data_IF_383949775566
#
_entry.id   IF_383949775566
#
_cell.length_a   1.000
_cell.length_b   1.000
_cell.length_c   1.000
_cell.angle_alpha   90.00
_cell.angle_beta   90.00
_cell.angle_gamma   90.00
#
_symmetry.space_group_name_H-M   'P 1'
#
loop_
_entity.id
_entity.type
_entity.pdbx_description
1 polymer ?
#
# COMPACT_ATOMS: atom_id res chain seq x y z
N UNK A 1 13.57 13.08 -38.97
CA UNK A 1 11.79 12.41 -38.56
C UNK A 1 12.58 11.19 -38.04
N UNK A 2 12.21 10.65 -36.58
CA UNK A 2 12.05 9.32 -35.99
C UNK A 2 13.81 9.25 -35.91
N UNK A 3 14.10 8.62 -34.64
CA UNK A 3 12.78 7.95 -33.54
C UNK A 3 13.44 6.84 -32.73
N UNK A 4 14.01 7.28 -31.42
CA UNK A 4 14.17 6.40 -30.22
C UNK A 4 14.82 5.20 -30.06
N UNK A 5 15.42 4.39 -29.38
CA UNK A 5 14.67 4.43 -27.30
C UNK A 5 16.45 3.22 -27.15
N UNK A 6 16.43 3.54 -26.16
CA UNK A 6 17.20 3.00 -24.76
C UNK A 6 16.62 1.42 -24.59
N UNK A 7 17.53 0.33 -24.04
CA UNK A 7 17.43 -0.66 -23.12
C UNK A 7 18.26 -1.42 -23.35
N UNK A 8 18.74 -1.84 -22.15
CA UNK A 8 20.15 -2.88 -21.89
C UNK A 8 19.86 -3.15 -20.28
N UNK A 9 19.17 -4.73 -20.79
CA UNK A 9 19.93 -5.93 -19.87
C UNK A 9 19.05 -7.29 -20.00
N UNK A 10 19.63 -7.96 -19.96
CA UNK A 10 19.04 -9.04 -20.74
C UNK A 10 18.40 -10.37 -19.89
N UNK A 11 17.21 -10.70 -20.49
CA UNK A 11 16.82 -11.80 -19.99
C UNK A 11 17.32 -13.36 -20.14
N UNK A 12 17.51 -14.27 -19.18
CA UNK A 12 17.87 -15.59 -19.23
C UNK A 12 17.49 -16.14 -18.78
N UNK A 13 16.78 -17.61 -17.99
CA UNK A 13 15.87 -18.32 -19.43
C UNK A 13 15.45 -19.56 -18.71
N UNK A 14 14.35 -19.38 -19.19
CA UNK A 14 13.04 -20.96 -19.08
C UNK A 14 13.43 -22.10 -18.49
N UNK A 15 12.52 -22.35 -17.53
CA UNK A 15 11.85 -23.69 -17.78
C UNK A 15 11.05 -24.33 -16.55
N UNK A 16 9.76 -24.58 -16.53
CA UNK A 16 8.63 -24.98 -15.52
C UNK A 16 7.41 -24.41 -15.84
N UNK A 17 6.98 -25.38 -16.69
CA UNK A 17 5.22 -25.07 -17.69
C UNK A 17 4.46 -25.61 -16.11
N UNK A 18 3.40 -24.61 -16.24
CA UNK A 18 1.99 -25.06 -15.89
C UNK A 18 1.48 -25.93 -14.69
N UNK A 19 2.26 -26.16 -13.21
CA UNK A 19 2.04 -26.55 -12.45
C UNK A 19 2.26 -25.68 -10.84
N UNK A 20 2.64 -24.32 -11.23
CA UNK A 20 3.47 -24.25 -9.67
C UNK A 20 2.43 -22.83 -9.62
N UNK A 21 1.87 -22.43 -10.40
CA UNK A 21 1.48 -21.19 -10.31
C UNK A 21 0.17 -20.98 -9.17
N UNK A 22 -0.30 -22.39 -8.24
CA UNK A 22 -0.96 -22.20 -6.99
C UNK A 22 -0.11 -22.21 -6.18
N UNK A 23 1.32 -22.50 -6.21
CA UNK A 23 2.16 -22.74 -4.62
C UNK A 23 2.86 -21.55 -4.68
N UNK A 24 3.22 -20.71 -5.88
CA UNK A 24 4.36 -19.21 -5.68
C UNK A 24 3.38 -18.33 -5.45
N UNK A 25 1.97 -18.03 -5.39
CA UNK A 25 1.86 -16.78 -4.97
C UNK A 25 1.48 -17.21 -2.99
N UNK A 26 1.39 -18.21 -2.56
CA UNK A 26 1.57 -18.29 -1.68
C UNK A 26 2.47 -18.19 0.06
N UNK A 27 3.39 -17.67 -0.67
CA UNK A 27 5.36 -17.86 0.07
C UNK A 27 5.42 -16.22 -0.36
N UNK A 28 5.84 -15.45 0.93
CA UNK A 28 6.44 -14.20 0.59
C UNK A 28 7.75 -14.35 0.95
N UNK A 29 8.28 -14.29 -0.26
CA UNK A 29 10.11 -15.19 0.07
C UNK A 29 10.76 -13.35 -0.82
N UNK A 30 10.66 -12.77 -1.26
CA UNK A 30 11.11 -11.92 -1.46
C UNK A 30 10.91 -10.40 -0.33
N UNK A 31 12.05 -9.89 -0.14
CA UNK A 31 12.31 -9.12 0.84
C UNK A 31 12.18 -7.73 0.01
N UNK A 32 11.46 -6.65 0.08
CA UNK A 32 11.37 -5.07 0.10
C UNK A 32 11.44 -4.41 0.82
N UNK A 33 12.40 -3.05 0.96
CA UNK A 33 12.29 -2.07 1.47
C UNK A 33 12.85 -0.87 0.62
N UNK A 34 11.50 -0.41 0.40
CA UNK A 34 11.44 0.74 -0.77
C UNK A 34 10.81 2.00 -0.33
N UNK A 35 11.27 3.52 -0.89
CA UNK A 35 11.18 4.54 0.11
C UNK A 35 11.00 5.32 -1.40
N UNK A 36 9.71 6.38 -1.05
CA UNK A 36 10.16 7.48 -1.80
C UNK A 36 9.82 9.00 -0.88
N UNK A 37 10.25 9.80 -1.97
CA UNK A 37 10.03 11.50 -1.26
C UNK A 37 9.28 12.22 -1.85
N UNK A 38 8.00 12.85 -1.53
CA UNK A 38 6.79 14.02 -2.48
C UNK A 38 7.68 15.14 -1.70
N UNK A 39 7.86 15.90 -2.41
CA UNK A 39 8.35 17.42 -2.74
C UNK A 39 6.87 18.29 -2.25
N UNK A 40 5.88 18.16 -2.31
CA UNK A 40 4.60 19.13 -2.25
C UNK A 40 4.33 18.97 -0.26
N UNK A 41 4.18 19.62 0.12
CA UNK A 41 2.71 19.78 1.34
C UNK A 41 1.74 19.61 1.13
N UNK A 42 1.38 19.74 0.10
CA UNK A 42 -0.53 18.97 0.36
C UNK A 42 -0.32 18.20 -0.94
N UNK A 43 -0.06 17.33 -0.11
CA UNK A 43 -0.07 15.79 -0.82
C UNK A 43 -1.81 15.39 -1.15
N UNK A 44 -1.87 14.95 -2.54
CA UNK A 44 -3.95 14.93 -2.98
C UNK A 44 -4.11 13.29 -2.26
N UNK A 45 -2.30 12.66 -2.71
CA UNK A 45 -2.62 10.98 -2.66
C UNK A 45 -1.44 10.17 -2.15
N UNK A 46 -2.01 9.24 -1.14
CA UNK A 46 -1.16 8.55 -1.04
C UNK A 46 -1.72 7.21 -0.89
N UNK A 47 -1.70 5.95 -1.68
CA UNK A 47 -2.22 4.99 -1.94
C UNK A 47 -1.28 3.77 -1.75
N UNK A 48 -1.60 2.39 -1.60
CA UNK A 48 -1.10 0.54 -1.91
C UNK A 48 -2.68 0.34 -1.91
N UNK A 49 -2.14 -0.51 -3.47
CA UNK A 49 -3.56 -0.97 -4.01
C UNK A 49 -3.18 -2.51 -4.39
N UNK A 50 -3.75 -3.52 -3.80
CA UNK A 50 -3.86 -4.78 -4.67
C UNK A 50 -3.00 -5.55 -3.52
N UNK A 51 -2.85 -5.21 -2.22
CA UNK A 51 -2.19 -5.57 -1.36
C UNK A 51 -2.49 -6.99 -0.79
N UNK A 52 -1.96 -8.48 -0.56
CA UNK A 52 -2.50 -9.89 -0.21
C UNK A 52 -2.49 -10.46 0.98
N UNK A 53 -1.67 -9.19 1.88
CA UNK A 53 -1.49 -9.94 3.34
C UNK A 53 -1.66 -8.81 4.20
N UNK A 54 -1.75 -9.10 5.40
CA UNK A 54 -2.23 -7.85 6.36
C UNK A 54 -1.27 -7.13 6.16
N UNK A 55 -1.55 -5.94 6.38
CA UNK A 55 -1.07 -4.18 6.46
C UNK A 55 -0.98 -3.80 7.91
N UNK A 56 0.81 -3.20 8.32
CA UNK A 56 0.48 -2.37 9.38
C UNK A 56 0.84 -0.77 8.44
N UNK A 57 -0.11 -0.41 9.25
CA UNK A 57 0.15 1.60 8.52
C UNK A 57 0.70 2.44 9.63
N UNK A 58 1.73 2.94 9.49
CA UNK A 58 1.61 3.93 10.17
C UNK A 58 2.21 5.47 9.16
N UNK A 59 1.17 6.60 9.59
CA UNK A 59 1.25 8.02 9.87
C UNK A 59 2.07 8.50 11.22
N UNK A 60 3.30 9.33 10.74
CA UNK A 60 3.45 10.31 11.67
C UNK A 60 4.23 11.54 11.38
N UNK A 61 3.94 12.32 12.44
CA UNK A 61 4.32 13.66 11.90
C UNK A 61 5.81 14.02 11.77
N UNK A 62 6.54 14.78 11.22
CA UNK A 62 8.25 14.59 11.56
C UNK A 62 8.80 16.25 10.87
N UNK A 63 9.51 16.46 11.23
CA UNK A 63 10.16 17.97 10.88
C UNK A 63 11.12 18.23 9.89
N UNK A 64 11.33 16.80 9.12
CA UNK A 64 11.94 16.57 7.40
C UNK A 64 10.99 17.46 6.71
N UNK A 65 12.00 17.85 6.42
CA UNK A 65 11.66 18.88 4.57
C UNK A 65 10.53 18.14 4.02
N UNK A 66 10.71 17.11 3.56
CA UNK A 66 9.74 16.05 2.21
C UNK A 66 8.97 15.16 3.24
N UNK A 67 8.34 14.91 2.99
CA UNK A 67 7.46 13.47 3.12
C UNK A 67 7.83 11.93 2.74
N UNK A 68 8.42 11.66 3.56
CA UNK A 68 8.77 10.13 2.96
C UNK A 68 7.80 8.91 3.18
N UNK A 69 7.26 8.11 1.84
CA UNK A 69 6.85 7.39 2.12
C UNK A 69 7.65 5.94 2.13
N UNK A 70 7.30 4.86 2.84
CA UNK A 70 8.16 3.10 3.06
C UNK A 70 7.50 2.22 2.65
N UNK A 71 7.61 1.09 2.34
CA UNK A 71 6.74 0.21 2.27
C UNK A 71 7.65 -0.76 2.32
N UNK A 72 7.83 -1.62 3.47
CA UNK A 72 8.73 -2.83 3.58
C UNK A 72 8.23 -3.83 4.52
N UNK A 73 9.29 -5.19 4.15
CA UNK A 73 8.57 -6.37 4.48
C UNK A 73 8.71 -7.20 3.18
N UNK A 74 7.79 -8.49 3.30
CA UNK A 74 7.92 -9.68 1.95
C UNK A 74 6.93 -9.99 1.76
N UNK A 75 6.97 -9.51 -0.02
CA UNK A 75 6.18 -9.79 -0.84
C UNK A 75 6.29 -11.53 -1.65
N UNK A 76 5.32 -12.15 -1.89
CA UNK A 76 5.41 -12.72 -3.48
C UNK A 76 5.96 -11.89 -4.81
N UNK A 77 6.62 -13.02 -5.44
CA UNK A 77 7.33 -12.59 -6.86
C UNK A 77 6.47 -11.53 -7.99
N UNK A 78 4.69 -12.16 -8.11
CA UNK A 78 3.89 -11.63 -8.53
C UNK A 78 3.76 -10.48 -8.15
N UNK A 79 3.61 -9.96 -6.38
CA UNK A 79 3.13 -8.68 -6.14
C UNK A 79 3.97 -7.70 -6.27
N UNK A 80 5.74 -8.10 -6.06
CA UNK A 80 6.84 -7.72 -6.77
C UNK A 80 6.94 -7.24 -7.81
N UNK A 81 6.55 -7.73 -9.29
CA UNK A 81 6.52 -7.83 -10.32
C UNK A 81 5.49 -6.78 -10.58
N UNK A 82 4.55 -6.40 -10.14
CA UNK A 82 3.52 -5.08 -10.15
C UNK A 82 4.09 -4.14 -9.96
N UNK A 83 4.93 -3.76 -8.57
CA UNK A 83 5.76 -2.83 -8.08
C UNK A 83 6.18 -1.81 -8.89
N UNK A 84 6.52 -2.29 -10.40
CA UNK A 84 7.32 -1.64 -11.42
C UNK A 84 6.22 -0.59 -11.96
N UNK A 85 4.67 -0.62 -11.48
CA UNK A 85 3.24 -0.30 -12.27
C UNK A 85 3.62 1.16 -10.79
N UNK A 86 4.55 1.42 -10.16
CA UNK A 86 4.37 2.49 -8.84
C UNK A 86 4.13 3.74 -9.58
N UNK A 87 3.26 4.63 -9.52
CA UNK A 87 3.38 5.70 -10.27
C UNK A 87 3.42 6.83 -8.66
N UNK A 88 4.93 7.99 -9.17
CA UNK A 88 5.05 8.67 -7.99
C UNK A 88 5.21 9.82 -9.07
N UNK A 89 4.79 10.95 -8.37
CA UNK A 89 4.98 12.32 -8.52
C UNK A 89 5.46 13.02 -7.13
N UNK A 90 5.43 14.60 -6.89
CA UNK A 90 5.62 15.48 -5.86
C UNK A 90 4.31 15.48 -5.01
N UNK A 91 2.77 15.47 -5.99
CA UNK A 91 2.26 15.38 -4.58
C UNK A 91 1.13 14.27 -4.78
N UNK A 92 1.63 12.87 -5.12
CA UNK A 92 1.13 11.90 -4.72
C UNK A 92 1.81 10.42 -5.12
N UNK A 93 1.46 9.59 -4.22
CA UNK A 93 1.86 7.89 -4.46
C UNK A 93 1.25 7.51 -4.70
N UNK A 94 1.50 6.01 -5.69
CA UNK A 94 0.03 4.99 -5.90
C UNK A 94 0.89 3.99 -6.36
N UNK A 95 1.08 2.93 -5.14
CA UNK A 95 1.47 1.60 -5.55
C UNK A 95 1.02 0.74 -5.24
N UNK A 96 1.47 -0.03 -6.35
CA UNK A 96 0.84 -1.16 -6.78
C UNK A 96 1.22 -2.28 -6.75
N UNK A 97 0.80 -3.30 -6.01
CA UNK A 97 0.70 -4.67 -5.64
C UNK A 97 0.45 -5.85 -6.71
N UNK A 98 -0.98 -5.57 -6.79
CA UNK A 98 -1.76 -6.16 -7.87
C UNK A 98 -2.83 -5.29 -8.37
N UNK A 99 -3.73 -6.09 -9.70
CA UNK A 99 -4.91 -5.25 -10.37
C UNK A 99 -5.53 -5.96 -9.20
N UNK A 100 -6.94 -5.29 -9.12
CA UNK A 100 -8.19 -5.37 -8.11
C UNK A 100 -9.08 -5.88 -9.42
N UNK A 101 -9.26 -5.89 -10.31
CA UNK A 101 -10.17 -6.40 -11.43
C UNK A 101 -10.26 -8.10 -12.10
N UNK A 102 -9.07 -8.65 -11.39
CA UNK A 102 -9.36 -9.87 -11.58
C UNK A 102 -9.55 -10.60 -10.49
N UNK A 103 -11.15 -11.54 -11.20
CA UNK A 103 -11.63 -12.39 -10.03
C UNK A 103 -10.74 -13.05 -8.95
N UNK A 104 -10.30 -12.59 -7.95
CA UNK A 104 -9.26 -13.78 -7.10
C UNK A 104 -9.64 -14.12 -5.93
N UNK A 105 -10.54 -15.57 -6.41
CA UNK A 105 -11.36 -16.34 -5.24
C UNK A 105 -10.17 -17.44 -5.01
N UNK A 106 -9.31 -17.25 -4.79
CA UNK A 106 -8.03 -18.45 -3.98
C UNK A 106 -7.39 -17.96 -3.09
N UNK A 107 -6.87 -16.22 -3.27
CA UNK A 107 -6.26 -15.53 -2.69
C UNK A 107 -6.19 -15.48 -1.11
N UNK A 108 -5.24 -15.96 0.01
CA UNK A 108 -5.08 -15.54 1.52
C UNK A 108 -4.00 -15.03 1.73
N UNK A 109 -4.24 -14.80 3.17
CA UNK A 109 -3.39 -13.80 3.60
C UNK A 109 -2.29 -15.19 4.57
N UNK A 110 -2.76 -16.07 4.86
CA UNK A 110 -2.36 -17.10 6.07
C UNK A 110 -0.82 -17.38 5.61
N UNK A 111 -0.11 -17.39 6.20
CA UNK A 111 1.38 -17.73 6.33
C UNK A 111 2.07 -16.36 5.83
N UNK A 112 1.50 -15.50 5.53
CA UNK A 112 1.90 -14.48 4.45
C UNK A 112 3.15 -13.30 5.89
N UNK A 113 4.02 -13.12 5.84
CA UNK A 113 4.42 -11.72 6.73
C UNK A 113 3.43 -10.96 6.83
N UNK A 114 3.26 -9.70 7.21
CA UNK A 114 2.52 -8.63 7.48
C UNK A 114 3.90 -7.56 6.79
N UNK A 115 2.93 -6.75 5.64
CA UNK A 115 3.85 -5.59 5.22
C UNK A 115 3.74 -4.18 6.15
N UNK A 116 4.88 -3.43 5.72
CA UNK A 116 4.57 -2.24 6.85
C UNK A 116 4.67 -0.83 6.01
N UNK A 117 3.43 -0.41 5.74
CA UNK A 117 3.52 1.30 4.97
C UNK A 117 3.72 2.24 5.80
N UNK A 118 5.15 3.01 6.17
CA UNK A 118 5.29 4.04 6.73
C UNK A 118 5.05 5.69 6.34
N UNK A 119 4.59 6.29 6.58
CA UNK A 119 4.31 7.41 5.61
C UNK A 119 4.78 8.81 7.00
N UNK A 120 6.45 9.58 6.38
CA UNK A 120 7.02 10.17 7.85
C UNK A 120 6.33 11.42 6.95
N UNK A 121 5.56 12.40 7.28
CA UNK A 121 4.71 13.27 6.92
C UNK A 121 5.71 14.65 7.14
N UNK A 122 6.55 15.28 6.15
CA UNK A 122 6.75 16.27 6.10
C UNK A 122 6.11 17.33 7.44
N UNK A 123 7.75 18.34 7.47
CA UNK A 123 7.18 19.64 8.02
C UNK A 123 6.05 20.32 7.59
N UNK A 124 4.65 20.60 8.58
CA UNK A 124 3.56 21.19 8.20
C UNK A 124 2.81 20.89 6.34
N UNK A 125 3.27 19.69 6.36
CA UNK A 125 2.48 18.50 5.25
C UNK A 125 1.62 17.81 5.50
N UNK A 126 0.48 17.87 4.45
CA UNK A 126 -0.78 16.89 4.88
C UNK A 126 -1.31 16.11 3.68
N UNK A 127 -1.90 15.19 4.12
CA UNK A 127 -2.11 14.75 2.71
C UNK A 127 -4.32 14.43 2.57
N UNK A 128 -4.72 14.89 1.38
CA UNK A 128 -6.25 14.85 1.26
C UNK A 128 -6.78 13.33 1.48
N UNK A 129 -6.03 12.48 0.55
CA UNK A 129 -6.49 10.80 0.72
C UNK A 129 -5.36 9.66 1.16
N UNK A 130 -5.26 9.23 1.92
CA UNK A 130 -4.66 8.05 2.24
C UNK A 130 -5.39 6.78 1.84
N UNK A 131 -5.13 5.82 0.88
CA UNK A 131 -5.97 4.50 0.77
C UNK A 131 -5.10 3.73 0.80
N UNK A 132 -5.94 2.71 1.65
CA UNK A 132 -5.27 1.27 1.72
C UNK A 132 -6.38 0.34 1.08
N UNK A 133 -6.33 -0.08 -0.56
CA UNK A 133 -7.42 -1.12 -1.14
C UNK A 133 -6.08 -2.33 -1.17
N UNK A 134 -6.80 -3.34 -0.20
CA UNK A 134 -6.02 -4.87 -0.34
C UNK A 134 -7.34 -5.83 -0.61
N UNK A 135 -6.70 -7.29 -0.85
CA UNK A 135 -7.30 -7.52 -1.41
C UNK A 135 -7.71 -8.59 -0.15
N UNK A 136 -7.40 -8.84 0.72
CA UNK A 136 -6.90 -9.89 1.99
C UNK A 136 -6.16 -9.18 2.87
N UNK A 137 -6.53 -9.75 4.27
CA UNK A 137 -5.82 -9.65 5.27
C UNK A 137 -5.93 -8.29 6.33
N UNK A 138 -5.52 -8.56 7.06
CA UNK A 138 -5.96 -7.31 8.25
C UNK A 138 -5.06 -6.50 8.39
N UNK A 139 -5.84 -4.88 8.48
CA UNK A 139 -5.31 -4.11 8.14
C UNK A 139 -5.21 -3.07 9.35
N UNK A 140 -3.79 -2.68 9.83
CA UNK A 140 -3.68 -2.06 11.22
C UNK A 140 -3.05 -0.96 11.18
N UNK A 141 -3.87 0.30 11.56
CA UNK A 141 -3.16 1.74 11.20
C UNK A 141 -3.22 2.61 11.87
N UNK A 142 -1.68 3.17 12.21
CA UNK A 142 -1.97 4.13 13.40
C UNK A 142 -1.64 5.49 12.44
N UNK A 143 -2.47 6.44 12.69
CA UNK A 143 -2.68 7.57 12.04
C UNK A 143 -2.08 8.70 12.98
N UNK A 144 -1.68 9.65 12.16
CA UNK A 144 -1.17 10.73 13.65
C UNK A 144 -2.27 11.47 14.11
N UNK A 145 -1.77 12.13 15.17
CA UNK A 145 -2.96 12.50 16.30
C UNK A 145 -3.52 13.79 15.64
N UNK A 146 -2.88 14.40 15.26
CA UNK A 146 -3.38 15.79 14.49
C UNK A 146 -4.60 15.55 13.44
N UNK A 147 -4.46 14.41 12.88
CA UNK A 147 -5.74 13.70 12.12
C UNK A 147 -7.15 14.38 12.44
N UNK A 148 -7.99 15.09 11.58
CA UNK A 148 -9.47 15.65 12.46
C UNK A 148 -10.30 15.61 10.93
N UNK A 149 -9.94 14.60 9.67
CA UNK A 149 -10.81 14.24 8.52
C UNK A 149 -11.77 12.97 8.66
N UNK A 150 -11.82 12.13 7.88
CA UNK A 150 -12.63 11.20 7.76
C UNK A 150 -12.63 9.54 7.62
N UNK A 151 -12.25 8.58 8.25
CA UNK A 151 -12.50 7.44 8.19
C UNK A 151 -13.72 6.89 7.26
N UNK A 152 -13.09 6.50 5.89
CA UNK A 152 -13.98 5.42 5.35
C UNK A 152 -13.54 3.96 5.36
N UNK A 153 -14.24 2.74 6.16
CA UNK A 153 -14.04 1.55 6.37
C UNK A 153 -14.28 0.65 5.60
N UNK A 154 -13.97 -0.72 4.90
CA UNK A 154 -14.97 -1.32 4.14
C UNK A 154 -14.05 -2.69 4.13
N UNK A 155 -14.65 -3.86 5.18
CA UNK A 155 -14.32 -5.19 5.15
C UNK A 155 -14.81 -6.14 4.26
N UNK A 156 -15.36 -5.87 2.85
CA UNK A 156 -16.10 -6.96 2.57
C UNK A 156 -16.46 -8.11 3.07
N UNK A 157 -17.74 -7.97 4.10
CA UNK A 157 -18.35 -9.10 4.85
C UNK A 157 -17.63 -10.13 5.23
N UNK A 158 -16.14 -10.36 5.10
CA UNK A 158 -15.77 -11.35 5.88
C UNK A 158 -14.41 -10.90 6.62
N UNK A 159 -14.14 -9.20 7.42
CA UNK A 159 -14.14 -9.13 8.58
C UNK A 159 -14.89 -7.73 9.42
N UNK A 160 -14.21 -7.35 10.58
CA UNK A 160 -14.92 -6.51 11.24
C UNK A 160 -13.74 -4.84 11.77
N UNK A 161 -14.74 -3.95 11.82
CA UNK A 161 -14.02 -3.00 12.32
C UNK A 161 -13.71 -2.93 13.60
N UNK A 162 -12.41 -3.06 14.10
CA UNK A 162 -12.24 -3.61 15.53
C UNK A 162 -12.52 -2.32 16.39
N UNK A 163 -11.58 -0.87 16.25
CA UNK A 163 -11.60 0.02 16.56
C UNK A 163 -11.55 1.47 15.52
N UNK A 164 -11.63 2.47 15.42
CA UNK A 164 -11.69 3.80 14.60
C UNK A 164 -11.65 4.85 15.87
N UNK A 165 -10.69 5.75 16.01
CA UNK A 165 -10.66 6.68 16.84
C UNK A 165 -12.20 7.71 16.40
N UNK A 166 -12.15 8.84 17.62
CA UNK A 166 -12.94 10.13 16.94
C UNK A 166 -12.71 11.03 16.40
N UNK A 167 -13.16 11.83 15.40
CA UNK A 167 -12.89 13.24 14.95
C UNK A 167 -13.78 13.89 14.78
N UNK A 168 -13.08 15.24 14.87
CA UNK A 168 -14.56 16.46 14.67
C UNK A 168 -14.72 16.57 13.19
N UNK A 169 -14.12 15.99 12.16
CA UNK A 169 -14.44 16.49 10.66
C UNK A 169 -14.33 17.57 10.44
N UNK A 170 -13.53 18.47 11.14
CA UNK A 170 -13.46 19.83 11.01
C UNK A 170 -12.41 19.84 9.30
N UNK A 171 -11.21 18.71 9.06
CA UNK A 171 -10.43 18.85 7.51
C UNK A 171 -12.09 17.44 6.62
N UNK A 172 -11.60 17.99 5.54
CA UNK A 172 -11.80 17.32 3.93
C UNK A 172 -10.73 15.96 3.69
N UNK A 173 -9.57 15.61 4.14
CA UNK A 173 -8.94 14.98 4.53
C UNK A 173 -9.53 13.39 4.40
N UNK A 174 -9.12 12.17 4.19
CA UNK A 174 -10.04 10.94 4.21
C UNK A 174 -8.65 10.28 4.39
N UNK A 175 -9.15 9.58 5.18
CA UNK A 175 -8.50 7.50 5.77
C UNK A 175 -9.57 6.33 4.82
N UNK A 176 -9.13 5.91 3.62
CA UNK A 176 -9.82 5.12 3.08
C UNK A 176 -9.35 3.19 3.32
N UNK A 177 -9.93 2.60 3.95
CA UNK A 177 -9.87 1.44 4.08
C UNK A 177 -10.59 0.37 3.72
N UNK A 178 -10.23 -0.17 2.59
CA UNK A 178 -11.15 -1.80 1.67
C UNK A 178 -10.26 -2.37 2.14
N UNK A 179 -10.64 -4.29 2.34
CA UNK A 179 -9.78 -5.07 2.75
C UNK A 179 -10.86 -5.97 2.95
N UNK A 180 -10.16 -7.14 2.65
CA UNK A 180 -11.08 -8.68 3.33
C UNK A 180 -10.13 -9.41 4.19
N UNK A 181 -10.80 -8.46 5.50
CA UNK A 181 -10.03 -8.98 6.99
C UNK A 181 -10.40 -7.91 7.61
N UNK A 182 -9.70 -8.18 8.91
CA UNK A 182 -9.95 -7.23 10.19
C UNK A 182 -9.49 -5.79 10.29
N UNK A 183 -10.37 -4.67 10.69
CA UNK A 183 -9.42 -3.08 10.45
C UNK A 183 -10.12 -2.67 11.67
N UNK A 184 -8.33 -2.25 12.00
CA UNK A 184 -7.88 -1.51 13.43
C UNK A 184 -7.38 -0.54 13.12
N UNK A 185 -8.27 0.84 13.55
CA UNK A 185 -7.41 1.90 13.13
C UNK A 185 -6.97 2.80 14.77
N UNK A 186 -6.18 3.10 14.85
CA UNK A 186 -5.18 3.75 15.88
C UNK A 186 -4.67 5.35 15.92
N UNK A 187 -4.62 6.09 17.09
CA UNK A 187 -3.71 7.58 17.08
C UNK A 187 -2.91 7.63 17.95
#
# INVERSE_FOLDING_TARGET
MKKKLIILAAVLATGGFFGYTGFAGMKTENQIDLSWELDDTKIEKIALIGAEQSIDVTVLETGSEHTRVVLSGKVSEDNEAYLKNTVAKDDSLEITLAELNQFRLMTTANGKEQLKLTVELGKDASYEVLEVNSVVGDVQATIQGSFDGEYHLETNEQGEVKAVPETKKTSKDQVRIDTMGDITVEK
#
